data_IF_638276819768
#
_entry.id   IF_638276819768
#
_cell.length_a   1.000
_cell.length_b   1.000
_cell.length_c   1.000
_cell.angle_alpha   90.00
_cell.angle_beta   90.00
_cell.angle_gamma   90.00
#
_symmetry.space_group_name_H-M   'P 1'
#
loop_
_entity.id
_entity.type
_entity.pdbx_description
1 polymer ?
#
# COMPACT_ATOMS: atom_id res chain seq x y z
N UNK A 1 3.38 -26.91 -9.72
CA UNK A 1 4.25 -26.03 -9.38
C UNK A 1 3.61 -25.40 -8.11
N UNK A 2 4.09 -25.05 -6.87
CA UNK A 2 3.22 -24.37 -5.74
C UNK A 2 2.97 -22.86 -6.80
N UNK A 3 2.15 -22.70 -7.23
CA UNK A 3 1.06 -21.04 -7.26
C UNK A 3 1.44 -20.22 -6.18
N UNK A 4 2.26 -20.12 -6.00
CA UNK A 4 2.81 -19.27 -4.72
C UNK A 4 2.58 -17.54 -5.31
N UNK A 5 1.31 -16.80 -4.65
CA UNK A 5 1.24 -15.48 -4.91
C UNK A 5 2.58 -14.97 -4.40
N UNK A 6 3.00 -13.65 -4.86
CA UNK A 6 4.82 -13.14 -4.74
C UNK A 6 4.20 -12.54 -3.21
N UNK A 7 4.63 -13.27 -2.22
CA UNK A 7 4.34 -12.64 -0.79
C UNK A 7 5.63 -12.38 -0.67
N UNK A 8 5.96 -12.28 -1.26
CA UNK A 8 7.06 -10.59 -1.47
C UNK A 8 6.53 -9.21 -1.29
N UNK A 9 5.91 -9.09 -2.78
CA UNK A 9 4.95 -8.41 -2.81
C UNK A 9 4.22 -7.97 -2.09
N UNK A 10 3.39 -8.32 -0.89
CA UNK A 10 2.07 -8.62 -0.30
C UNK A 10 2.71 -7.68 0.92
N UNK A 11 4.20 -8.24 1.59
CA UNK A 11 4.30 -8.03 2.79
C UNK A 11 5.21 -6.95 2.42
N UNK A 12 5.66 -6.03 0.84
CA UNK A 12 6.24 -4.87 1.06
C UNK A 12 4.72 -4.16 0.73
N UNK A 13 3.46 -4.26 0.09
CA UNK A 13 2.78 -3.37 0.26
C UNK A 13 1.90 -3.65 1.79
N UNK A 14 2.16 -4.34 2.67
CA UNK A 14 1.55 -4.53 3.99
C UNK A 14 2.33 -3.27 4.72
N UNK A 15 3.75 -3.30 4.98
CA UNK A 15 4.98 -2.43 5.18
C UNK A 15 4.58 -0.69 4.73
N UNK A 16 4.25 -0.73 3.60
CA UNK A 16 4.03 0.45 2.92
C UNK A 16 2.76 0.76 3.59
N UNK A 17 1.41 0.23 4.05
CA UNK A 17 0.64 0.33 4.50
C UNK A 17 0.28 0.29 5.64
N UNK A 18 1.20 0.08 6.76
CA UNK A 18 1.85 0.48 7.90
C UNK A 18 2.50 1.74 7.99
N UNK A 19 2.90 2.45 7.14
CA UNK A 19 4.16 3.28 7.18
C UNK A 19 2.40 4.53 7.35
N UNK A 20 1.65 3.95 5.92
CA UNK A 20 0.59 4.81 5.27
C UNK A 20 -0.34 5.57 6.55
N UNK A 21 -0.77 4.35 7.29
CA UNK A 21 -1.44 4.35 8.51
C UNK A 21 -0.84 5.54 9.78
N UNK A 22 0.47 5.26 10.04
CA UNK A 22 0.94 5.75 10.44
C UNK A 22 1.45 7.48 10.80
N UNK A 23 1.52 7.60 9.59
CA UNK A 23 1.60 8.98 8.98
C UNK A 23 -0.10 9.74 9.06
N UNK A 24 -0.97 8.63 8.70
CA UNK A 24 -2.49 9.62 9.15
C UNK A 24 -2.90 9.70 10.54
N UNK A 25 -2.35 9.00 11.20
CA UNK A 25 -2.44 8.93 12.55
C UNK A 25 -1.28 9.70 13.25
N UNK A 26 -0.56 9.90 12.54
CA UNK A 26 0.51 11.44 13.17
C UNK A 26 -0.18 12.54 12.97
N UNK A 27 -0.40 12.67 11.74
CA UNK A 27 -1.69 13.94 11.39
C UNK A 27 -2.73 14.24 11.45
N UNK A 28 -3.59 13.04 12.25
CA UNK A 28 -4.85 13.39 12.51
C UNK A 28 -4.09 13.91 14.64
N UNK A 29 -3.06 13.12 15.09
CA UNK A 29 -2.82 13.99 16.36
C UNK A 29 -2.35 15.39 16.67
N UNK A 30 -1.69 15.22 14.94
CA UNK A 30 -0.71 16.89 14.40
C UNK A 30 -1.60 17.80 14.40
N UNK A 31 -2.95 17.35 13.89
CA UNK A 31 -3.84 18.32 12.66
C UNK A 31 -4.45 19.42 13.58
N UNK A 32 -4.37 19.67 15.26
CA UNK A 32 -4.91 20.26 16.19
C UNK A 32 -3.86 21.17 16.60
N UNK A 33 -2.71 20.86 16.41
CA UNK A 33 -1.09 21.66 16.83
C UNK A 33 0.12 22.28 15.99
N UNK A 34 -0.86 21.66 14.49
CA UNK A 34 -0.22 22.28 12.95
C UNK A 34 -1.00 21.52 11.70
N UNK A 35 -1.73 22.48 11.28
CA UNK A 35 -2.51 22.31 9.97
C UNK A 35 -2.02 22.03 9.14
N UNK A 36 -0.61 22.58 8.91
CA UNK A 36 0.00 22.35 7.62
C UNK A 36 0.96 21.11 7.45
N UNK A 37 1.64 20.97 8.34
CA UNK A 37 2.07 19.51 8.59
C UNK A 37 1.27 18.51 8.76
N UNK A 38 -0.21 18.09 8.97
CA UNK A 38 -1.34 17.43 8.86
C UNK A 38 -1.25 17.20 7.50
N UNK A 39 -1.54 18.42 6.71
CA UNK A 39 -1.83 18.09 5.43
C UNK A 39 -0.78 17.83 4.49
N UNK A 40 0.37 18.27 4.86
CA UNK A 40 1.53 17.16 4.10
C UNK A 40 2.29 16.13 4.55
N UNK A 41 1.23 15.54 5.72
CA UNK A 41 1.66 14.17 6.39
C UNK A 41 0.37 13.32 5.35
N UNK A 42 -0.88 14.13 5.39
CA UNK A 42 -1.92 13.45 4.94
C UNK A 42 -1.33 12.95 3.12
N UNK A 43 -0.99 14.06 2.27
CA UNK A 43 -0.31 14.11 1.29
C UNK A 43 0.44 12.83 0.92
N UNK A 44 1.57 12.78 2.07
CA UNK A 44 2.42 11.60 1.48
C UNK A 44 1.77 10.58 1.92
N UNK A 45 0.71 10.22 2.98
CA UNK A 45 0.22 8.50 3.20
C UNK A 45 -0.72 8.62 1.73
N UNK A 46 -1.67 10.15 0.78
CA UNK A 46 -2.20 9.78 -0.05
C UNK A 46 -1.85 8.65 -1.53
N UNK A 47 -0.06 9.25 -1.26
CA UNK A 47 1.20 8.76 -2.27
C UNK A 47 1.28 7.05 -2.07
N UNK A 48 1.80 7.05 -0.25
CA UNK A 48 1.85 5.67 -0.36
C UNK A 48 0.79 4.71 -0.73
N UNK A 49 -0.56 4.84 0.05
CA UNK A 49 -1.66 3.85 -0.68
C UNK A 49 -1.67 4.02 -1.70
N UNK A 50 -1.26 5.09 -2.83
CA UNK A 50 -1.57 4.55 -4.23
C UNK A 50 -0.63 3.72 -4.33
N UNK A 51 0.81 3.90 -4.11
CA UNK A 51 1.47 2.61 -4.32
C UNK A 51 0.89 1.18 -3.80
N UNK A 52 0.58 1.07 -2.91
CA UNK A 52 -0.21 -0.06 -1.81
C UNK A 52 -0.78 -0.78 -3.48
N UNK A 53 -1.93 0.45 -3.38
CA UNK A 53 -2.67 -0.24 -4.37
C UNK A 53 -2.33 -0.82 -5.48
N UNK A 54 -1.27 -0.08 -6.29
CA UNK A 54 -0.54 -0.58 -7.61
C UNK A 54 0.34 -2.09 -6.95
N UNK A 55 1.00 -2.27 -5.99
CA UNK A 55 1.45 -3.44 -5.70
C UNK A 55 0.46 -4.96 -5.88
N UNK A 56 -0.51 -4.47 -5.03
CA UNK A 56 -1.61 -5.56 -4.86
C UNK A 56 -2.09 -5.66 -6.35
N UNK A 57 -3.06 -4.95 -7.25
CA UNK A 57 -2.89 -4.82 -8.63
C UNK A 57 -2.02 -5.92 -9.06
N UNK A 58 -0.74 -5.53 -8.78
CA UNK A 58 0.50 -6.36 -9.50
C UNK A 58 0.54 -7.97 -8.93
N UNK A 59 0.46 -7.79 -7.67
CA UNK A 59 0.46 -9.41 -7.25
C UNK A 59 -0.96 -9.93 -7.99
N UNK A 60 -2.08 -9.14 -8.02
CA UNK A 60 -3.37 -9.91 -8.34
C UNK A 60 -3.23 -10.26 -9.79
N UNK A 61 -2.56 -9.29 -10.59
CA UNK A 61 -2.52 -9.84 -12.06
C UNK A 61 -1.75 -10.73 -12.16
N UNK A 62 -0.29 -11.11 -11.33
CA UNK A 62 0.37 -12.28 -11.66
C UNK A 62 -0.52 -13.66 -11.47
N UNK A 63 -1.78 -13.81 -10.33
CA UNK A 63 -2.30 -14.75 -10.36
C UNK A 63 -3.32 -14.63 -11.75
N UNK A 64 -3.56 -14.13 -11.83
CA UNK A 64 -4.83 -13.74 -13.43
C UNK A 64 -4.16 -14.20 -14.44
N UNK A 65 -2.47 -13.96 -15.02
CA UNK A 65 -1.96 -14.55 -16.20
C UNK A 65 -1.87 -15.96 -15.86
N UNK A 66 -1.41 -16.50 -14.99
CA UNK A 66 -1.24 -18.16 -14.44
C UNK A 66 -2.42 -18.37 -14.86
N UNK A 67 -3.56 -18.51 -14.11
CA UNK A 67 -4.48 -19.51 -14.70
C UNK A 67 -4.56 -19.50 -16.29
N UNK A 68 -4.65 -18.64 -17.14
CA UNK A 68 -4.26 -18.81 -18.51
C UNK A 68 -3.51 -19.43 -19.43
N UNK A 69 -2.66 -20.03 -19.11
CA UNK A 69 -1.66 -21.06 -19.44
C UNK A 69 -1.72 -22.35 -19.26
N UNK A 70 -2.55 -22.96 -17.94
CA UNK A 70 -2.73 -24.16 -17.60
C UNK A 70 -4.24 -24.89 -18.54
N UNK A 71 -4.76 -23.74 -19.76
CA UNK A 71 -5.45 -24.37 -20.62
C UNK A 71 -5.30 -25.19 -21.95
#
# INVERSE_FOLDING_TARGET
MTNQIDTNKLKQAEAQASIAKDMITSAIEQSAANEILAKEALKSASQEIAQVQTIINQAQSTLQTQTKEES
#
